data_IF_683941836570
#
_entry.id   IF_683941836570
#
_cell.length_a   1.000
_cell.length_b   1.000
_cell.length_c   1.000
_cell.angle_alpha   90.00
_cell.angle_beta   90.00
_cell.angle_gamma   90.00
#
_symmetry.space_group_name_H-M   'P 1'
#
loop_
_entity.id
_entity.type
_entity.pdbx_description
1 polymer ?
#
# COMPACT_ATOMS: atom_id res chain seq x y z
N UNK A 1 -10.20 -19.09 -3.01
CA UNK A 1 -9.80 -17.73 -2.30
C UNK A 1 -8.55 -17.21 -2.86
N UNK A 2 -8.04 -16.40 -3.81
CA UNK A 2 -6.94 -15.62 -4.00
C UNK A 2 -7.15 -14.36 -4.36
N UNK A 3 -6.46 -13.64 -3.77
CA UNK A 3 -6.56 -11.61 -4.32
C UNK A 3 -5.44 -12.14 -5.66
N UNK A 4 -6.43 -11.73 -6.72
CA UNK A 4 -5.70 -11.69 -7.98
C UNK A 4 -4.92 -10.08 -8.09
N UNK A 5 -3.77 -10.22 -7.19
CA UNK A 5 -1.98 -9.36 -7.70
C UNK A 5 -2.64 -9.18 -9.25
N UNK A 6 -2.56 -7.89 -10.02
CA UNK A 6 -2.41 -7.76 -11.01
C UNK A 6 -1.00 -8.62 -11.61
N UNK A 7 -1.75 -8.85 -13.45
CA UNK A 7 -0.92 -9.39 -13.89
C UNK A 7 0.90 -8.91 -13.99
N UNK A 8 1.88 -9.79 -14.25
CA UNK A 8 3.63 -9.30 -13.89
C UNK A 8 4.03 -8.10 -14.88
N UNK A 9 3.12 -7.44 -15.70
CA UNK A 9 3.88 -6.34 -15.99
C UNK A 9 3.10 -5.10 -15.44
N UNK A 10 2.30 -5.08 -14.71
CA UNK A 10 1.70 -3.71 -13.92
C UNK A 10 1.65 -3.63 -12.24
N UNK A 11 2.86 -3.15 -11.98
CA UNK A 11 3.22 -3.15 -10.87
C UNK A 11 1.76 -2.52 -10.18
N UNK A 12 1.37 -3.64 -8.99
CA UNK A 12 0.25 -2.90 -8.16
C UNK A 12 0.41 -1.47 -7.73
N UNK A 13 -0.07 -0.39 -8.14
CA UNK A 13 -0.13 0.86 -7.91
C UNK A 13 -1.49 0.91 -7.00
N UNK A 14 -1.37 1.11 -5.44
CA UNK A 14 -2.45 1.56 -5.12
C UNK A 14 -3.78 2.68 -5.36
N UNK A 15 -4.31 2.13 -5.90
CA UNK A 15 -5.48 3.14 -6.54
C UNK A 15 -6.65 3.70 -5.32
N UNK A 16 -6.83 3.02 -4.88
CA UNK A 16 -7.65 3.41 -3.85
C UNK A 16 -6.75 2.85 -2.54
N UNK A 17 -6.68 4.28 -1.29
CA UNK A 17 -6.07 4.51 -0.43
C UNK A 17 -7.41 3.75 1.11
N UNK A 18 -8.40 4.19 0.65
CA UNK A 18 -9.26 3.70 1.92
C UNK A 18 -9.23 1.94 1.98
N UNK A 19 -9.44 1.51 0.91
CA UNK A 19 -8.94 -0.27 0.98
C UNK A 19 -7.81 -0.36 1.06
N UNK A 20 -6.80 0.12 0.96
CA UNK A 20 -5.33 -0.03 1.92
C UNK A 20 -5.48 0.00 3.03
N UNK A 21 -6.06 1.22 3.90
CA UNK A 21 -5.99 1.41 5.01
C UNK A 21 -6.73 0.09 5.54
N UNK A 22 -8.35 -0.28 4.97
CA UNK A 22 -9.36 -1.88 5.68
C UNK A 22 -8.39 -2.29 5.88
N UNK A 23 -7.89 -2.79 4.63
CA UNK A 23 -6.58 -3.96 4.55
C UNK A 23 -5.56 -3.52 5.80
N UNK A 24 -5.37 -2.86 5.55
CA UNK A 24 -4.08 -2.87 7.03
C UNK A 24 -4.47 -2.87 8.83
N UNK A 25 -5.83 -2.28 8.75
CA UNK A 25 -6.68 -3.08 9.90
C UNK A 25 -7.04 -3.79 10.07
N UNK A 26 -7.97 -4.69 9.09
CA UNK A 26 -8.07 -6.63 8.98
C UNK A 26 -6.40 -7.06 9.33
N UNK A 27 -5.61 -7.01 8.74
CA UNK A 27 -4.60 -7.88 8.90
C UNK A 27 -3.81 -7.50 10.10
N UNK A 28 -3.76 -6.19 10.45
CA UNK A 28 -3.03 -5.69 11.74
C UNK A 28 -1.79 -5.76 11.61
N UNK A 29 -1.38 -5.24 9.94
CA UNK A 29 0.17 -4.94 9.62
C UNK A 29 0.69 -3.78 10.30
N UNK A 30 2.14 -3.90 10.40
CA UNK A 30 3.14 -2.77 11.30
C UNK A 30 3.93 -2.25 10.80
N UNK A 31 4.15 -3.18 9.95
CA UNK A 31 5.49 -3.11 8.61
C UNK A 31 4.98 -3.13 7.40
N UNK A 32 5.54 -2.58 5.75
CA UNK A 32 5.02 -2.56 4.93
C UNK A 32 6.78 -2.42 4.49
N UNK A 33 6.63 -3.28 3.34
CA UNK A 33 7.90 -3.09 2.57
C UNK A 33 7.61 -2.33 1.31
N UNK A 34 8.37 -1.22 1.05
CA UNK A 34 8.25 -0.39 -0.06
C UNK A 34 9.51 -0.72 -0.88
N UNK A 35 9.06 -1.83 -1.80
CA UNK A 35 10.16 -1.96 -2.90
C UNK A 35 10.22 -1.50 -4.35
N UNK A 36 9.81 -0.59 -5.26
CA UNK A 36 9.82 -0.24 -6.58
C UNK A 36 8.67 -0.32 -7.20
N UNK A 37 7.42 0.24 -6.38
CA UNK A 37 5.96 -0.15 -6.20
C UNK A 37 5.60 0.78 -7.48
N UNK A 38 6.62 1.74 -8.74
CA UNK A 38 6.04 2.28 -9.35
C UNK A 38 4.94 3.27 -9.24
N UNK A 39 4.91 3.97 -8.00
CA UNK A 39 4.04 4.68 -7.52
C UNK A 39 4.29 6.37 -8.41
N UNK A 40 3.44 7.23 -8.81
CA UNK A 40 3.68 8.51 -9.24
C UNK A 40 4.29 9.17 -8.12
N UNK A 41 4.94 10.09 -8.08
CA UNK A 41 5.04 11.12 -6.63
C UNK A 41 4.19 11.69 -5.94
N UNK A 42 3.24 12.04 -6.86
CA UNK A 42 2.07 13.27 -6.49
C UNK A 42 1.49 12.14 -5.90
N UNK A 43 1.10 10.81 -6.13
CA UNK A 43 0.60 9.63 -4.73
C UNK A 43 1.34 9.54 -3.59
N UNK A 44 2.61 9.64 -3.65
CA UNK A 44 3.22 9.29 -2.72
C UNK A 44 2.76 9.69 -1.48
N UNK A 45 2.45 11.25 -1.52
CA UNK A 45 2.10 11.63 -0.31
C UNK A 45 1.21 11.09 0.37
N UNK A 46 -0.26 10.70 -0.07
CA UNK A 46 -1.26 10.08 0.51
C UNK A 46 -1.51 8.81 0.92
N UNK A 47 -0.26 8.14 0.28
CA UNK A 47 0.03 6.94 0.51
C UNK A 47 0.85 6.94 2.40
N UNK A 48 1.75 8.07 2.35
CA UNK A 48 2.63 8.11 3.61
C UNK A 48 1.39 8.43 4.78
N UNK A 49 0.69 9.48 4.47
CA UNK A 49 -0.67 9.74 5.12
C UNK A 49 -1.26 8.82 5.85
N UNK A 50 -2.02 7.68 4.82
CA UNK A 50 -2.48 6.56 5.49
C UNK A 50 -1.66 5.57 6.09
N UNK A 51 -0.45 5.55 5.83
CA UNK A 51 0.29 4.70 6.51
C UNK A 51 0.38 5.31 7.99
N UNK A 52 0.84 6.32 7.80
CA UNK A 52 0.90 7.30 9.05
C UNK A 52 -0.14 6.77 10.35
N UNK A 53 -1.57 7.36 9.81
CA UNK A 53 -2.67 7.02 9.99
C UNK A 53 -3.26 5.69 11.06
N UNK A 54 -2.75 4.39 10.65
CA UNK A 54 -2.90 3.50 10.19
C UNK A 54 -1.59 2.76 11.12
N UNK A 55 -0.87 3.91 12.05
CA UNK A 55 0.37 3.35 13.07
C UNK A 55 1.38 2.43 11.81
N UNK A 56 1.17 2.29 10.59
CA UNK A 56 2.63 1.33 9.83
C UNK A 56 3.72 2.01 9.22
N UNK A 57 4.46 1.42 9.52
CA UNK A 57 6.13 1.87 9.63
C UNK A 57 6.43 1.25 8.17
N UNK A 58 7.16 2.21 7.41
CA UNK A 58 7.81 1.85 5.62
C UNK A 58 9.49 0.74 6.25
N UNK A 59 9.09 -0.54 6.30
CA UNK A 59 10.54 -1.18 6.03
C UNK A 59 11.02 -0.91 4.86
N UNK A 60 12.29 -0.79 4.70
CA UNK A 60 13.38 -0.63 3.44
C UNK A 60 14.61 -1.60 3.30
#
# INVERSE_FOLDING_TARGET
>A
MAAVYGAADSRPVPRNLDALADLLRETRVTRVGATDWGMPEASIGGLLEVLADEGVELAY
#
